data_IF_568918532270
#
_entry.id   IF_568918532270
#
_cell.length_a   1.000
_cell.length_b   1.000
_cell.length_c   1.000
_cell.angle_alpha   90.00
_cell.angle_beta   90.00
_cell.angle_gamma   90.00
#
_symmetry.space_group_name_H-M   'P 1'
#
loop_
_entity.id
_entity.type
_entity.pdbx_description
1 polymer ?
#
# COMPACT_ATOMS: atom_id res chain seq x y z
N UNK A 1 -1.54 5.11 19.98
CA UNK A 1 -1.48 4.63 18.78
C UNK A 1 -1.73 5.64 17.10
N UNK A 2 -0.52 5.83 16.39
CA UNK A 2 -0.51 6.83 15.55
C UNK A 2 -1.46 6.59 14.92
N UNK A 3 -2.69 7.70 14.27
CA UNK A 3 -3.57 8.00 13.50
C UNK A 3 -2.89 7.84 12.20
N UNK A 4 -3.88 6.70 11.21
CA UNK A 4 -2.81 6.52 9.52
C UNK A 4 -2.85 7.96 9.29
N UNK A 5 -1.54 8.48 8.22
CA UNK A 5 -1.40 9.59 7.70
C UNK A 5 -2.46 9.79 6.90
N UNK A 6 -3.01 8.79 6.16
CA UNK A 6 -3.80 8.64 4.56
C UNK A 6 -4.99 7.85 4.71
N UNK A 7 -6.07 8.03 4.75
CA UNK A 7 -7.05 7.30 4.33
C UNK A 7 -7.66 6.70 3.21
N UNK A 8 -7.39 5.38 2.05
CA UNK A 8 -7.90 4.94 1.14
C UNK A 8 -9.23 4.75 0.94
N UNK A 9 -10.37 5.34 0.40
CA UNK A 9 -11.09 4.49 0.10
C UNK A 9 -11.58 3.52 -0.86
N UNK A 10 -11.84 2.28 -0.55
CA UNK A 10 -12.10 0.70 -1.34
C UNK A 10 -13.67 1.51 -2.76
N UNK A 11 -13.53 1.43 -3.45
CA UNK A 11 -14.45 1.60 -4.62
C UNK A 11 -15.04 0.42 -4.73
N UNK A 12 -14.17 -1.17 -4.31
CA UNK A 12 -14.26 -2.66 -5.02
C UNK A 12 -13.92 -3.38 -4.25
N UNK A 13 -13.93 -4.52 -3.55
CA UNK A 13 -13.71 -5.25 -2.79
C UNK A 13 -12.45 -5.10 -2.33
N UNK A 14 -11.38 -5.44 -2.88
CA UNK A 14 -9.79 -5.01 -2.94
C UNK A 14 -9.73 -3.82 -3.81
N UNK A 15 -7.95 -3.66 -3.32
CA UNK A 15 -6.78 -2.96 -4.75
C UNK A 15 -5.81 -4.01 -4.72
N UNK A 16 -5.20 -4.09 -5.75
CA UNK A 16 -3.65 -4.89 -5.65
C UNK A 16 -2.73 -2.97 -4.69
N UNK A 17 -1.77 -4.10 -4.22
CA UNK A 17 -0.47 -3.67 -3.52
C UNK A 17 0.08 -1.98 -4.50
N UNK A 18 0.46 -2.64 -5.48
CA UNK A 18 0.56 -1.69 -6.89
C UNK A 18 0.07 -0.66 -7.38
N UNK A 19 -1.36 -1.20 -7.60
CA UNK A 19 -2.28 0.41 -8.31
C UNK A 19 -2.41 0.69 -6.33
N UNK A 20 -2.53 0.88 -5.50
CA UNK A 20 -2.57 1.41 -4.22
C UNK A 20 -1.57 2.03 -4.32
N UNK A 21 -0.49 2.34 -4.65
CA UNK A 21 0.88 2.66 -4.33
C UNK A 21 1.02 3.73 -5.22
N UNK A 22 0.58 3.56 -6.39
CA UNK A 22 0.32 4.41 -7.80
C UNK A 22 -1.17 5.64 -7.19
N UNK A 23 -2.35 4.66 -6.81
CA UNK A 23 -3.50 5.67 -6.49
C UNK A 23 -2.93 6.96 -5.53
N UNK A 24 -2.36 6.75 -4.40
CA UNK A 24 -1.83 7.55 -3.88
C UNK A 24 -0.16 8.22 -3.87
N UNK A 25 -0.43 8.28 -5.62
CA UNK A 25 0.90 9.16 -5.76
C UNK A 25 1.96 9.13 -5.10
N UNK A 26 2.42 7.69 -4.41
CA UNK A 26 3.59 7.12 -3.89
C UNK A 26 4.68 7.07 -5.06
N UNK A 27 4.29 6.23 -5.89
CA UNK A 27 4.99 6.24 -7.26
C UNK A 27 3.95 6.58 -8.80
N UNK A 28 4.71 6.71 -9.22
CA UNK A 28 4.66 7.10 -10.66
C UNK A 28 3.98 6.01 -11.48
N UNK A 29 4.67 5.27 -11.44
CA UNK A 29 4.87 3.84 -12.54
C UNK A 29 4.62 2.50 -11.63
N UNK A 30 3.80 1.04 -12.21
CA UNK A 30 3.97 0.22 -11.67
C UNK A 30 5.37 -0.53 -11.56
N UNK A 31 6.60 -0.18 -12.66
CA UNK A 31 7.83 -0.65 -12.34
C UNK A 31 8.60 -0.36 -11.03
N UNK A 32 8.02 0.99 -11.33
CA UNK A 32 8.66 1.46 -9.41
C UNK A 32 7.47 1.01 -8.56
N UNK A 33 6.51 0.78 -8.27
CA UNK A 33 6.07 -0.22 -7.27
C UNK A 33 6.59 -1.40 -6.88
N UNK A 34 6.82 -1.75 -7.92
CA UNK A 34 7.55 -3.32 -8.17
C UNK A 34 8.64 -3.25 -7.66
N UNK A 35 9.49 -1.95 -7.72
CA UNK A 35 11.04 -2.36 -7.14
C UNK A 35 10.90 -1.73 -5.68
N UNK A 36 9.60 -1.01 -5.53
CA UNK A 36 10.01 -0.34 -3.62
C UNK A 36 9.03 -1.48 -2.92
N UNK A 37 8.56 -2.76 -3.57
CA UNK A 37 7.65 -3.74 -2.65
C UNK A 37 8.93 -4.83 -2.84
N UNK A 38 9.58 -5.31 -3.78
CA UNK A 38 10.85 -6.05 -3.80
C UNK A 38 11.90 -5.43 -2.78
N UNK A 39 12.23 -4.53 -2.99
CA UNK A 39 13.43 -3.85 -1.93
C UNK A 39 12.95 -3.70 -0.60
N UNK A 40 12.01 -4.41 0.08
CA UNK A 40 11.51 -4.67 1.42
C UNK A 40 11.51 -3.13 2.25
N UNK A 41 10.58 -2.23 1.42
CA UNK A 41 10.27 -0.88 1.73
C UNK A 41 9.35 -0.63 1.84
N UNK A 42 8.15 -1.68 2.04
CA UNK A 42 6.59 -1.89 2.01
C UNK A 42 6.07 -2.69 3.15
N UNK A 43 5.23 -2.21 3.90
CA UNK A 43 4.87 -2.87 5.14
C UNK A 43 3.15 -3.11 4.89
N UNK A 44 2.65 -4.61 5.15
CA UNK A 44 1.08 -4.46 5.08
C UNK A 44 0.85 -5.09 6.33
N UNK A 45 0.34 -4.53 6.80
CA UNK A 45 -0.27 -4.77 8.54
C UNK A 45 0.96 -5.32 9.31
N UNK A 46 1.98 -4.05 9.19
CA UNK A 46 3.46 -4.63 9.89
C UNK A 46 4.20 -5.45 9.47
N UNK A 47 4.04 -6.11 8.78
CA UNK A 47 5.07 -7.33 7.76
C UNK A 47 5.48 -7.17 6.54
N UNK A 48 6.27 -7.19 6.66
CA UNK A 48 7.41 -6.79 4.73
C UNK A 48 6.32 -7.31 4.12
N UNK A 49 6.11 -6.69 2.92
CA UNK A 49 5.38 -7.38 1.52
C UNK A 49 5.99 -7.64 0.96
N UNK A 50 6.27 -8.53 0.10
CA UNK A 50 6.92 -8.84 -1.38
C UNK A 50 5.83 -9.12 -2.33
N UNK A 51 4.79 -9.26 -2.35
CA UNK A 51 3.63 -9.38 -3.77
C UNK A 51 3.39 -8.34 -3.98
N UNK A 52 3.67 -8.29 -5.37
CA UNK A 52 3.24 -6.79 -5.86
C UNK A 52 1.72 -6.86 -6.22
N UNK A 53 1.83 -7.86 -6.47
CA UNK A 53 -0.35 -7.77 -6.88
C UNK A 53 -1.18 -8.06 -5.21
N UNK A 54 -0.48 -8.32 -4.13
CA UNK A 54 -1.57 -8.28 -3.18
C UNK A 54 -2.28 -7.65 -3.02
N UNK A 55 -3.87 -8.86 -2.84
CA UNK A 55 -5.07 -8.29 -2.64
C UNK A 55 -5.38 -7.65 -1.40
N UNK A 56 -5.61 -5.87 -1.35
CA UNK A 56 -5.60 -5.48 -0.20
C UNK A 56 -7.01 -4.96 -0.02
N UNK A 57 -7.78 -5.10 1.54
CA UNK A 57 -9.01 -4.93 1.51
C UNK A 57 -9.21 -4.15 2.56
N UNK A 58 -10.89 -3.47 3.19
CA UNK A 58 -10.75 -2.93 4.17
C UNK A 58 -10.19 -3.39 5.42
N UNK A 59 -9.49 -2.75 6.26
CA UNK A 59 -8.97 -2.59 7.38
C UNK A 59 -7.45 -3.00 7.29
N UNK A 60 -6.71 -3.49 6.05
CA UNK A 60 -5.77 -3.26 5.86
C UNK A 60 -5.02 -1.89 5.96
N UNK A 61 -3.88 -1.67 6.78
CA UNK A 61 -2.78 -0.84 6.84
C UNK A 61 -1.83 -1.09 5.82
N UNK A 62 -1.26 0.06 5.20
CA UNK A 62 0.06 -0.28 4.57
C UNK A 62 1.10 0.71 4.91
N UNK A 63 2.27 0.71 5.15
CA UNK A 63 3.44 1.57 5.55
C UNK A 63 3.91 1.28 4.08
N UNK A 64 4.69 2.66 4.03
CA UNK A 64 5.73 3.36 2.75
C UNK A 64 6.23 4.35 3.11
N UNK A 65 8.04 4.52 3.22
CA UNK A 65 8.83 5.84 3.18
C UNK A 65 7.98 6.65 5.02
N UNK A 66 7.66 5.77 5.44
CA UNK A 66 6.88 6.58 6.81
C UNK A 66 5.62 7.17 7.00
N UNK A 67 4.66 6.82 5.79
CA UNK A 67 3.46 7.26 5.44
C UNK A 67 2.60 5.91 6.16
N UNK A 68 1.80 5.74 6.78
CA UNK A 68 0.57 4.65 6.66
C UNK A 68 -0.66 5.27 5.83
N UNK A 69 -1.56 4.04 5.38
CA UNK A 69 -2.12 4.02 4.67
C UNK A 69 -3.06 3.28 4.89
N UNK A 70 -4.62 3.54 5.79
CA UNK A 70 -5.68 2.87 6.30
C UNK A 70 -6.87 2.38 4.91
N UNK A 71 -7.04 1.19 4.61
CA UNK A 71 -8.31 1.21 3.88
C UNK A 71 -8.97 0.89 4.31
N UNK A 72 -10.42 2.01 3.81
CA UNK A 72 -11.53 2.04 4.64
C UNK A 72 -12.95 1.88 3.52
#
# INVERSE_FOLDING_TARGET
MSKPSLEFKLSSEYIELDNLLKAVNIVPTGAQAKMLIIADSVKVNNVVEKRVRRKLRKGDTVEVHGRAILLV
#
